data_IF_488587202669
#
_entry.id   IF_488587202669
#
_cell.length_a   1.000
_cell.length_b   1.000
_cell.length_c   1.000
_cell.angle_alpha   90.00
_cell.angle_beta   90.00
_cell.angle_gamma   90.00
#
_symmetry.space_group_name_H-M   'P 1'
#
loop_
_entity.id
_entity.type
_entity.pdbx_description
1 polymer ?
#
# COMPACT_ATOMS: atom_id res chain seq x y z
N UNK A 1 -16.95 22.99 0.69
CA UNK A 1 -15.76 24.22 0.81
C UNK A 1 -14.85 23.35 0.04
N UNK A 2 -13.93 24.00 -0.61
CA UNK A 2 -13.18 23.04 -1.36
C UNK A 2 -12.40 22.20 -1.02
N UNK A 3 -11.87 22.40 0.52
CA UNK A 3 -11.33 21.34 1.17
C UNK A 3 -12.27 20.26 1.40
N UNK A 4 -13.27 20.16 1.86
CA UNK A 4 -14.23 19.01 2.07
C UNK A 4 -13.94 18.12 0.69
N UNK A 5 -14.63 18.88 -0.62
CA UNK A 5 -14.26 18.47 -1.80
C UNK A 5 -13.03 17.50 -1.68
N UNK A 6 -11.62 18.05 -1.99
CA UNK A 6 -10.91 17.73 -1.60
C UNK A 6 -10.53 16.80 -1.11
N UNK A 7 -10.97 16.59 0.18
CA UNK A 7 -11.33 15.31 1.34
C UNK A 7 -12.32 14.48 1.26
N UNK A 8 -13.08 14.63 0.61
CA UNK A 8 -13.87 13.25 -0.10
C UNK A 8 -13.37 13.06 -1.01
N UNK A 9 -12.78 13.65 -2.42
CA UNK A 9 -12.07 12.68 -2.74
C UNK A 9 -10.69 11.81 -2.36
N UNK A 10 -10.05 12.18 -1.62
CA UNK A 10 -9.34 11.54 -0.72
C UNK A 10 -9.71 10.08 -0.56
N UNK A 11 -11.01 10.10 0.20
CA UNK A 11 -11.65 9.55 1.11
C UNK A 11 -12.50 8.21 -0.35
N UNK A 12 -12.96 8.75 -1.30
CA UNK A 12 -13.23 7.93 -2.07
C UNK A 12 -12.45 7.11 -3.54
N UNK A 13 -11.27 8.06 -3.45
CA UNK A 13 -10.04 7.13 -4.69
C UNK A 13 -9.22 6.16 -3.29
N UNK A 14 -9.15 6.70 -2.34
CA UNK A 14 -7.92 6.16 -1.14
C UNK A 14 -6.82 6.23 -1.02
N UNK A 15 -6.72 8.03 -1.39
CA UNK A 15 -5.74 8.63 -1.82
C UNK A 15 -5.57 9.40 -2.98
N UNK A 16 -4.84 10.39 -3.08
CA UNK A 16 -4.47 11.28 -4.14
C UNK A 16 -4.72 11.42 -5.33
N UNK A 17 -4.82 9.85 -6.17
CA UNK A 17 -4.96 9.81 -7.31
C UNK A 17 -6.51 9.44 -7.68
N UNK A 18 -7.04 9.38 -8.99
CA UNK A 18 -7.85 8.78 -9.30
C UNK A 18 -7.74 7.64 -9.73
N UNK A 19 -8.96 6.61 -8.85
CA UNK A 19 -8.81 5.10 -9.43
C UNK A 19 -8.85 4.50 -10.45
N UNK A 20 -9.61 5.32 -11.68
CA UNK A 20 -9.68 4.71 -12.98
C UNK A 20 -8.85 4.91 -13.57
N UNK A 21 -7.91 6.65 -13.71
CA UNK A 21 -6.92 6.91 -14.25
C UNK A 21 -6.00 6.60 -13.71
N UNK A 22 -5.73 6.38 -12.75
CA UNK A 22 -4.17 6.61 -11.95
C UNK A 22 -3.75 8.06 -11.76
N UNK A 23 -4.54 8.97 -11.99
CA UNK A 23 -3.71 10.52 -12.40
C UNK A 23 -3.78 11.44 -11.51
N UNK A 24 -2.98 11.75 -10.48
CA UNK A 24 -2.75 12.66 -8.96
C UNK A 24 -3.95 13.46 -9.89
N UNK A 25 -4.61 14.28 -8.41
CA UNK A 25 -5.54 15.11 -8.22
C UNK A 25 -5.04 16.13 -7.76
N UNK A 26 -5.09 17.30 -7.94
CA UNK A 26 -5.00 18.51 -7.02
C UNK A 26 -6.39 18.90 -6.13
N UNK A 27 -5.72 19.47 -5.13
CA UNK A 27 -6.61 20.49 -4.29
C UNK A 27 -7.75 22.23 -5.16
N UNK A 28 -8.23 22.28 -5.19
CA UNK A 28 -8.48 23.90 -5.42
C UNK A 28 -8.26 24.86 -5.01
N UNK A 29 -7.48 24.38 -3.62
CA UNK A 29 -7.10 25.58 -2.50
C UNK A 29 -5.15 25.72 -3.17
N UNK A 30 -4.87 26.86 -2.64
CA UNK A 30 -3.30 26.59 -2.82
C UNK A 30 -2.30 25.96 -1.57
N UNK A 31 -0.96 25.64 -2.18
CA UNK A 31 -0.45 25.19 -0.61
C UNK A 31 -0.06 26.41 0.54
N UNK A 32 -0.32 27.98 -0.01
CA UNK A 32 0.43 29.30 0.79
C UNK A 32 -1.33 29.02 1.70
N UNK A 33 -2.73 28.89 1.26
CA UNK A 33 -4.08 28.55 2.07
C UNK A 33 -3.79 27.49 3.31
N UNK A 34 -3.24 26.73 2.84
CA UNK A 34 -3.24 25.64 3.78
C UNK A 34 -1.99 25.61 4.67
N UNK A 35 -0.68 26.16 4.30
CA UNK A 35 0.24 26.62 5.19
C UNK A 35 -0.14 27.15 6.47
N UNK A 36 -0.87 29.02 5.79
CA UNK A 36 -1.47 29.63 6.86
C UNK A 36 -2.77 28.55 7.79
N UNK A 37 -3.43 27.81 7.10
CA UNK A 37 -4.61 27.17 8.01
C UNK A 37 -3.41 26.32 9.29
N UNK A 38 -2.55 25.32 8.41
CA UNK A 38 -1.97 24.57 9.25
C UNK A 38 -1.16 25.82 10.45
N UNK A 39 -0.63 27.05 10.13
CA UNK A 39 -0.22 27.77 11.13
C UNK A 39 -1.01 28.26 12.47
N UNK A 40 -2.79 28.63 11.82
CA UNK A 40 -3.29 29.11 12.88
C UNK A 40 -3.72 27.50 13.69
N UNK A 41 -3.69 26.70 13.37
CA UNK A 41 -3.94 25.09 14.17
C UNK A 41 -3.11 25.38 14.94
N UNK A 42 -1.98 24.97 14.96
CA UNK A 42 -0.61 24.96 15.61
C UNK A 42 -0.73 26.15 16.68
N UNK A 43 -0.92 27.26 16.62
CA UNK A 43 -1.11 28.06 17.05
C UNK A 43 -2.42 28.01 18.63
N UNK A 44 -3.29 27.25 18.24
CA UNK A 44 -4.42 27.30 19.18
C UNK A 44 -3.95 25.63 19.71
N UNK A 45 -3.21 25.07 19.97
CA UNK A 45 -2.28 24.03 20.53
C UNK A 45 -2.93 22.34 19.64
N UNK A 46 -3.06 22.74 18.22
CA UNK A 46 -3.33 21.75 17.29
C UNK A 46 -2.06 20.66 16.95
N UNK A 47 -1.90 19.51 17.26
CA UNK A 47 -0.44 18.75 16.66
C UNK A 47 -0.69 18.51 15.17
N UNK A 48 0.07 19.19 14.20
CA UNK A 48 -0.23 18.68 13.25
C UNK A 48 0.76 18.56 12.82
N UNK A 49 1.00 17.34 11.76
CA UNK A 49 2.53 17.15 10.74
C UNK A 49 2.27 17.72 9.44
N UNK A 50 2.86 18.72 9.11
CA UNK A 50 2.85 19.16 8.21
C UNK A 50 4.72 19.46 7.57
N UNK A 51 4.70 18.27 6.73
CA UNK A 51 6.04 18.72 6.30
C UNK A 51 6.14 19.38 4.55
N UNK A 52 7.34 19.97 4.34
CA UNK A 52 7.72 20.06 2.59
C UNK A 52 7.34 19.14 2.04
N UNK A 53 7.57 17.93 2.31
CA UNK A 53 7.49 16.55 1.60
C UNK A 53 5.80 16.40 1.33
N UNK A 54 5.14 16.67 2.26
CA UNK A 54 3.76 16.38 1.85
C UNK A 54 3.39 17.79 1.13
N UNK A 55 3.49 18.67 1.37
CA UNK A 55 3.42 19.79 0.48
C UNK A 55 3.88 19.12 -1.12
N UNK A 56 4.95 19.23 -1.09
CA UNK A 56 4.81 18.68 -2.76
C UNK A 56 3.79 17.37 -2.97
N UNK A 57 4.20 15.97 -1.90
CA UNK A 57 2.83 15.39 -2.37
C UNK A 57 1.53 15.59 -2.91
N UNK A 58 1.05 17.08 -2.48
CA UNK A 58 -0.20 17.38 -2.30
C UNK A 58 -0.57 18.15 -3.69
N UNK A 59 0.69 18.84 -3.93
CA UNK A 59 0.83 20.48 -4.44
C UNK A 59 1.16 19.84 -6.04
N UNK A 60 2.37 19.28 -5.91
CA UNK A 60 2.92 19.03 -7.10
C UNK A 60 2.16 18.07 -8.18
N UNK A 61 1.81 18.63 -9.67
CA UNK A 61 1.36 17.67 -10.47
C UNK A 61 2.32 16.84 -11.05
N UNK A 62 3.46 16.78 -10.67
CA UNK A 62 4.80 16.57 -11.70
C UNK A 62 5.30 15.33 -10.91
N UNK A 63 5.33 15.32 -9.38
CA UNK A 63 5.74 14.59 -8.54
C UNK A 63 4.28 13.19 -8.01
N UNK A 64 5.15 12.58 -8.55
CA UNK A 64 4.43 11.02 -8.42
C UNK A 64 2.59 11.27 -9.08
N UNK A 65 3.06 11.42 -10.33
CA UNK A 65 1.70 12.18 -11.20
C UNK A 65 0.65 10.82 -11.66
N UNK A 66 1.10 9.41 -11.64
CA UNK A 66 0.63 8.73 -11.76
C UNK A 66 0.72 6.89 -11.24
N UNK A 67 -0.17 6.48 -10.74
CA UNK A 67 0.23 5.20 -9.72
C UNK A 67 0.70 3.80 -10.54
N UNK A 68 0.11 3.98 -11.61
CA UNK A 68 -0.33 3.30 -12.79
C UNK A 68 0.72 3.76 -14.06
N UNK A 69 1.45 4.19 -14.83
CA UNK A 69 1.42 4.61 -16.17
C UNK A 69 1.84 3.07 -17.35
N UNK A 70 0.58 2.78 -17.93
CA UNK A 70 1.03 1.83 -18.84
C UNK A 70 1.12 2.25 -20.26
N UNK A 71 1.30 3.44 -20.57
CA UNK A 71 2.06 4.64 -21.76
C UNK A 71 3.62 5.22 -21.25
N UNK A 72 4.57 4.89 -20.75
CA UNK A 72 5.55 5.79 -20.29
C UNK A 72 6.58 6.72 -21.23
N UNK A 73 5.76 6.32 -22.60
CA UNK A 73 6.73 6.99 -23.78
C UNK A 73 7.94 6.48 -24.02
N UNK A 74 8.40 7.10 -24.85
CA UNK A 74 9.78 6.22 -25.87
C UNK A 74 10.74 6.15 -24.75
N UNK A 75 11.60 4.77 -24.94
CA UNK A 75 13.11 5.05 -23.57
C UNK A 75 12.79 5.13 -22.09
N UNK A 76 11.38 5.11 -21.64
CA UNK A 76 11.39 5.12 -20.06
C UNK A 76 10.67 4.06 -19.62
N UNK A 77 10.92 3.12 -18.45
CA UNK A 77 10.45 2.10 -18.20
C UNK A 77 8.95 1.76 -17.10
N UNK A 78 8.34 1.50 -17.41
CA UNK A 78 6.85 1.35 -16.85
C UNK A 78 6.99 1.55 -15.31
N UNK A 79 7.91 0.76 -14.42
CA UNK A 79 7.93 0.83 -13.20
C UNK A 79 8.62 1.81 -12.75
N UNK A 80 9.31 2.52 -13.37
CA UNK A 80 10.35 3.80 -12.89
C UNK A 80 9.22 5.51 -13.08
N UNK A 81 8.50 4.87 -13.92
CA UNK A 81 7.22 5.88 -14.03
C UNK A 81 5.72 5.95 -13.22
N UNK A 82 5.89 4.53 -12.66
CA UNK A 82 5.24 4.27 -11.83
C UNK A 82 4.83 4.47 -10.24
N UNK A 83 3.86 5.23 -9.81
CA UNK A 83 4.10 5.26 -8.06
C UNK A 83 3.56 4.29 -7.23
N UNK A 84 2.97 2.97 -7.55
CA UNK A 84 2.36 2.25 -6.68
C UNK A 84 3.38 1.50 -5.92
N UNK A 85 2.88 1.01 -5.15
CA UNK A 85 3.67 0.47 -3.39
C UNK A 85 4.12 -1.16 -3.88
N UNK A 86 3.71 -1.88 -5.00
CA UNK A 86 4.31 -3.45 -5.29
C UNK A 86 5.90 -3.20 -5.27
N UNK A 87 6.11 -2.26 -5.95
CA UNK A 87 7.88 -2.36 -7.14
C UNK A 87 8.53 -0.87 -6.17
N UNK A 88 9.91 -0.56 -5.69
CA UNK A 88 10.86 0.20 -5.15
C UNK A 88 12.01 0.03 -5.71
N UNK A 89 12.66 1.27 -6.51
CA UNK A 89 13.72 1.04 -7.57
C UNK A 89 14.23 -0.42 -8.13
N UNK A 90 13.05 -0.93 -8.67
CA UNK A 90 13.16 -2.27 -9.66
C UNK A 90 12.83 -1.58 -11.20
N UNK A 91 13.24 -1.78 -12.55
CA UNK A 91 12.94 -2.33 -13.59
C UNK A 91 12.29 -2.82 -14.52
N UNK A 92 11.33 -2.98 -15.24
CA UNK A 92 10.99 -4.33 -16.01
C UNK A 92 12.30 -4.91 -16.38
N UNK A 93 13.62 -4.79 -16.64
CA UNK A 93 14.89 -5.48 -17.03
C UNK A 93 14.90 -6.62 -15.74
N UNK A 94 15.05 -6.02 -14.52
CA UNK A 94 15.09 -6.35 -13.21
C UNK A 94 14.42 -7.57 -12.90
N UNK A 95 12.83 -7.42 -13.69
CA UNK A 95 12.21 -8.64 -13.18
C UNK A 95 12.08 -9.88 -14.32
N UNK A 96 12.95 -9.29 -15.70
CA UNK A 96 12.75 -10.58 -16.46
C UNK A 96 13.34 -11.96 -16.38
N UNK A 97 14.05 -12.28 -15.31
CA UNK A 97 14.18 -13.76 -15.25
C UNK A 97 14.29 -13.97 -13.37
N UNK A 98 12.85 -12.65 -12.40
CA UNK A 98 13.17 -12.95 -11.09
C UNK A 98 11.89 -13.25 -11.26
N UNK A 99 11.78 -14.49 -10.65
CA UNK A 99 10.51 -15.16 -10.16
C UNK A 99 10.00 -15.21 -8.49
N UNK A 100 8.90 -13.99 -8.36
CA UNK A 100 9.07 -13.96 -7.28
C UNK A 100 8.03 -14.85 -6.39
N UNK A 101 8.26 -15.67 -5.23
CA UNK A 101 7.64 -16.37 -4.19
C UNK A 101 6.11 -15.85 -3.59
N UNK A 102 6.05 -14.86 -3.28
CA UNK A 102 4.40 -14.24 -2.81
C UNK A 102 3.79 -13.66 -3.63
N UNK A 103 4.00 -13.60 -4.93
CA UNK A 103 3.35 -12.82 -5.83
C UNK A 103 2.80 -11.64 -5.90
N UNK A 104 1.10 -11.32 -5.82
CA UNK A 104 0.86 -10.21 -5.57
C UNK A 104 0.95 -9.76 -3.71
N UNK A 105 1.02 -10.59 -3.09
CA UNK A 105 1.50 -10.42 -1.56
C UNK A 105 2.86 -9.82 -0.71
N UNK A 106 3.36 -9.25 -1.66
CA UNK A 106 5.16 -8.81 -1.53
C UNK A 106 4.91 -7.57 -2.36
N UNK A 107 5.67 -6.38 -1.82
CA UNK A 107 6.22 -5.48 -2.44
C UNK A 107 7.69 -5.88 -2.58
N UNK A 108 8.56 -5.66 -3.81
CA UNK A 108 9.55 -5.99 -4.84
C UNK A 108 10.27 -4.73 -4.67
N UNK A 109 11.18 -4.69 -4.14
CA UNK A 109 12.27 -3.77 -3.41
C UNK A 109 13.71 -4.40 -4.37
N UNK A 110 14.40 -3.23 -4.81
CA UNK A 110 15.92 -3.43 -4.94
C UNK A 110 16.86 -2.51 -3.98
N UNK A 111 17.78 -3.34 -3.39
CA UNK A 111 18.60 -2.49 -2.29
C UNK A 111 19.78 -3.32 -2.81
N UNK A 112 21.38 -2.09 -3.10
CA UNK A 112 22.41 -2.52 -2.96
C UNK A 112 22.58 -3.38 -4.06
N UNK A 113 21.65 -3.35 -5.91
CA UNK A 113 21.65 -4.66 -6.90
C UNK A 113 21.29 -5.79 -6.49
N UNK A 114 20.66 -6.08 -5.25
CA UNK A 114 19.88 -6.74 -4.95
C UNK A 114 18.30 -7.04 -4.84
N UNK A 115 17.39 -7.74 -5.17
CA UNK A 115 16.06 -7.96 -5.26
C UNK A 115 15.75 -8.69 -4.33
N UNK A 116 15.15 -7.81 -3.55
CA UNK A 116 14.10 -8.88 -2.42
C UNK A 116 12.47 -8.52 -2.34
N UNK A 117 11.83 -9.54 -1.93
CA UNK A 117 10.23 -9.32 -1.36
C UNK A 117 10.13 -8.62 -0.02
N UNK A 118 9.18 -7.85 0.59
CA UNK A 118 8.66 -7.53 1.39
C UNK A 118 7.40 -8.36 1.62
N UNK A 119 7.36 -9.02 1.69
CA UNK A 119 6.11 -9.96 2.18
C UNK A 119 5.01 -9.03 2.97
N UNK A 120 3.85 -9.06 2.91
CA UNK A 120 2.87 -8.89 3.76
C UNK A 120 2.76 -9.42 4.19
N UNK A 121 2.57 -10.12 5.86
CA UNK A 121 2.46 -10.51 6.53
C UNK A 121 2.32 -10.79 8.40
N UNK A 122 1.80 -11.02 8.56
CA UNK A 122 1.40 -10.91 10.84
C UNK A 122 2.69 -11.55 11.35
N UNK A 123 3.16 -12.60 9.88
CA UNK A 123 4.48 -13.61 10.76
C UNK A 123 3.60 -14.83 11.71
N UNK A 124 4.51 -15.93 11.91
CA UNK A 124 3.85 -17.20 12.77
C UNK A 124 5.38 -17.63 13.83
N UNK A 125 5.34 -16.90 15.03
CA UNK A 125 6.99 -17.47 15.61
C UNK A 125 6.97 -19.27 16.08
N UNK A 126 5.52 -20.22 15.89
CA UNK A 126 5.37 -21.68 16.14
C UNK A 126 5.85 -21.90 14.65
N UNK A 127 5.81 -21.38 13.55
CA UNK A 127 6.34 -21.90 12.12
C UNK A 127 7.50 -21.30 12.05
N UNK A 128 8.18 -20.79 12.62
CA UNK A 128 9.33 -19.53 12.24
C UNK A 128 9.57 -18.69 11.07
N UNK A 129 8.20 -17.73 11.07
CA UNK A 129 7.93 -16.75 9.76
C UNK A 129 8.03 -16.08 10.69
N UNK A 130 9.27 -14.92 10.50
CA UNK A 130 8.69 -13.89 10.78
C UNK A 130 7.88 -12.85 10.49
N UNK A 131 7.56 -11.76 11.41
CA UNK A 131 6.72 -10.41 10.90
C UNK A 131 7.30 -10.00 9.42
N UNK A 132 6.16 -9.60 8.29
CA UNK A 132 6.30 -8.67 7.41
C UNK A 132 5.49 -7.38 7.12
N UNK A 133 5.74 -6.60 5.69
CA UNK A 133 5.04 -5.30 5.94
C UNK A 133 3.18 -5.90 6.64
N UNK A 134 2.95 -4.71 7.19
CA UNK A 134 1.88 -4.58 8.52
C UNK A 134 1.74 -5.51 8.89
N UNK A 135 2.24 -6.11 9.71
CA UNK A 135 2.69 -7.29 10.52
C UNK A 135 1.54 -6.97 11.92
N UNK A 136 1.45 -5.59 12.30
CA UNK A 136 0.36 -5.55 13.27
C UNK A 136 -0.83 -5.65 13.48
N UNK A 137 -1.08 -4.60 12.05
CA UNK A 137 -2.67 -5.12 11.42
C UNK A 137 -3.29 -6.20 11.06
N UNK A 138 -2.19 -6.95 10.33
CA UNK A 138 -2.34 -8.49 9.79
C UNK A 138 -2.73 -9.37 11.06
N UNK A 139 -1.96 -9.01 12.21
CA UNK A 139 -2.06 -9.91 13.81
C UNK A 139 -3.23 -9.65 14.31
N UNK A 140 -4.48 -8.38 14.00
CA UNK A 140 -5.28 -8.00 14.34
C UNK A 140 -6.34 -8.87 13.49
N UNK A 141 -6.28 -8.66 12.37
CA UNK A 141 -7.19 -9.70 11.54
C UNK A 141 -7.12 -11.14 11.44
N UNK A 142 -6.01 -11.90 11.91
CA UNK A 142 -6.13 -13.02 12.29
C UNK A 142 -6.34 -13.20 13.52
N UNK A 143 -6.17 -12.57 14.56
CA UNK A 143 -6.95 -12.72 15.39
C UNK A 143 -8.25 -12.86 15.93
N UNK A 144 -9.06 -11.91 14.89
CA UNK A 144 -10.43 -11.83 14.38
C UNK A 144 -11.16 -12.84 13.69
N UNK A 145 -10.56 -13.34 12.69
CA UNK A 145 -10.63 -14.77 12.29
C UNK A 145 -10.23 -15.76 12.80
N UNK A 146 -10.09 -16.31 13.29
CA UNK A 146 -9.51 -17.16 14.86
C UNK A 146 -10.90 -16.85 15.59
N UNK A 147 -11.05 -15.61 16.18
CA UNK A 147 -12.29 -15.34 16.93
C UNK A 147 -13.89 -16.09 16.30
N UNK A 148 -13.74 -15.26 14.91
CA UNK A 148 -14.53 -15.69 14.18
C UNK A 148 -15.05 -17.42 13.82
N UNK A 149 -14.04 -18.30 13.54
CA UNK A 149 -13.87 -19.25 13.09
C UNK A 149 -14.07 -20.35 14.64
N UNK A 150 -14.56 -19.86 15.46
CA UNK A 150 -15.36 -20.67 16.64
C UNK A 150 -16.86 -20.50 16.71
N UNK A 151 -17.27 -19.58 16.34
CA UNK A 151 -18.92 -19.77 16.13
C UNK A 151 -19.25 -19.83 14.84
N UNK A 152 -18.37 -20.29 13.44
CA UNK A 152 -18.82 -20.65 12.49
C UNK A 152 -19.63 -21.72 12.10
N UNK A 153 -20.06 -22.34 11.18
CA UNK A 153 -20.07 -24.10 10.86
C UNK A 153 -18.73 -24.48 10.03
N UNK A 154 -19.12 -25.98 10.25
CA UNK A 154 -17.34 -26.43 9.82
C UNK A 154 -16.70 -25.91 8.70
N UNK A 155 -17.38 -25.72 7.56
CA UNK A 155 -17.10 -25.44 6.04
C UNK A 155 -16.40 -24.07 5.96
N UNK A 156 -17.27 -23.60 6.47
CA UNK A 156 -16.94 -21.93 7.18
C UNK A 156 -15.73 -22.02 8.05
N UNK A 157 -15.77 -22.39 9.31
CA UNK A 157 -14.57 -22.20 10.45
C UNK A 157 -13.51 -22.60 9.25
N UNK A 158 -13.20 -23.80 8.53
CA UNK A 158 -12.30 -24.01 8.15
C UNK A 158 -11.62 -23.16 7.03
N UNK A 159 -12.64 -22.42 6.14
CA UNK A 159 -11.94 -21.34 5.15
C UNK A 159 -11.39 -20.18 5.92
N UNK A 160 -12.24 -20.06 7.56
CA UNK A 160 -11.60 -19.03 7.99
C UNK A 160 -10.13 -19.38 9.10
N UNK A 161 -9.76 -20.17 9.14
CA UNK A 161 -8.72 -20.72 9.41
C UNK A 161 -7.96 -20.34 8.14
N UNK A 162 -7.79 -21.04 7.08
CA UNK A 162 -7.11 -20.86 6.10
C UNK A 162 -6.76 -19.50 5.34
N UNK A 163 -8.02 -18.77 5.87
CA UNK A 163 -7.58 -17.16 5.56
C UNK A 163 -6.51 -16.32 6.50
N UNK A 164 -7.17 -17.06 8.12
CA UNK A 164 -6.00 -16.81 8.99
C UNK A 164 -4.55 -17.10 8.67
N UNK A 165 -4.36 -18.24 8.48
CA UNK A 165 -2.84 -19.33 7.56
C UNK A 165 -2.45 -17.70 6.43
N UNK A 166 -3.39 -17.88 5.99
CA UNK A 166 -2.84 -16.83 4.14
C UNK A 166 -2.00 -15.22 4.97
N UNK A 167 -2.87 -14.88 5.92
CA UNK A 167 -2.56 -13.34 6.70
C UNK A 167 -1.02 -13.49 7.42
N UNK A 168 -1.15 -14.87 8.50
CA UNK A 168 -0.15 -15.02 8.95
C UNK A 168 1.56 -15.38 8.14
N UNK A 169 0.88 -16.21 7.07
CA UNK A 169 2.31 -16.77 6.25
C UNK A 169 2.83 -16.09 5.02
N UNK A 170 1.51 -15.26 4.25
CA UNK A 170 1.76 -14.56 3.01
C UNK A 170 1.61 -15.18 2.55
N UNK A 171 1.29 -17.05 1.95
CA UNK A 171 1.44 -17.79 1.15
C UNK A 171 -0.32 -17.74 0.27
N UNK A 172 -0.25 -17.81 -0.89
CA UNK A 172 -1.55 -18.21 -1.74
C UNK A 172 -2.46 -19.48 -0.84
N UNK A 173 -3.35 -19.40 -0.61
CA UNK A 173 -4.22 -20.28 -0.30
C UNK A 173 -4.21 -21.64 -1.48
N UNK A 174 -4.34 -21.08 -2.22
CA UNK A 174 -4.31 -22.34 -3.81
C UNK A 174 -3.44 -23.28 -3.41
N UNK A 175 -1.82 -22.63 -3.27
CA UNK A 175 -0.84 -23.56 -2.59
C UNK A 175 -0.87 -24.69 -1.46
N UNK A 176 -2.38 -24.50 -0.90
CA UNK A 176 -2.16 -25.55 0.50
C UNK A 176 -3.41 -26.22 0.06
N UNK A 177 -4.43 -25.78 -0.89
CA UNK A 177 -5.33 -26.74 -1.38
C UNK A 177 -5.03 -28.48 -2.39
N UNK A 178 -4.20 -28.21 -3.00
CA UNK A 178 -3.29 -29.37 -3.29
C UNK A 178 -2.44 -30.24 -2.83
N UNK A 179 -2.31 -30.13 -1.22
CA UNK A 179 -1.28 -30.63 -0.88
C UNK A 179 -2.35 -31.13 0.79
#
# INVERSE_FOLDING_TARGET
SKTALYTNKLVLHHGNHYRDSSRKFIPGFTEQELGKTVKELRNSGVKLDYSKHLGKVIFDPAFEEMLTNKNPGEGKDMLEVSHNNMYENVTLKDLENYDDEFHFNSKIVKEKGKIKEMVFRAGNPLKNIPPGLYSEYLSKISSHLESASKYAESPQAKYLQLLKQYFEEGRRLEDKIQN
#
